data_IF_196179339373
#
_entry.id   IF_196179339373
#
_cell.length_a   1.000
_cell.length_b   1.000
_cell.length_c   1.000
_cell.angle_alpha   90.00
_cell.angle_beta   90.00
_cell.angle_gamma   90.00
#
_symmetry.space_group_name_H-M   'P 1'
#
loop_
_entity.id
_entity.type
_entity.pdbx_description
1 polymer ?
#
# COMPACT_ATOMS: atom_id res chain seq x y z
N UNK A 1 6.38 -43.66 45.82
CA UNK A 1 5.64 -41.81 45.44
C UNK A 1 6.66 -41.25 44.18
N UNK A 2 8.21 -41.22 43.62
CA UNK A 2 8.72 -40.63 42.93
C UNK A 2 8.33 -40.24 41.14
N UNK A 3 7.75 -41.92 41.02
CA UNK A 3 7.47 -41.84 39.63
C UNK A 3 6.13 -40.93 39.33
N UNK A 4 4.95 -40.93 40.20
CA UNK A 4 3.54 -40.54 39.85
C UNK A 4 4.39 -38.64 39.30
N UNK A 5 5.45 -38.47 40.63
CA UNK A 5 5.82 -36.74 40.12
C UNK A 5 6.58 -36.62 39.04
N UNK A 6 7.18 -37.27 38.37
CA UNK A 6 8.24 -37.23 37.15
C UNK A 6 7.02 -37.26 36.18
N UNK A 7 6.05 -38.26 35.79
CA UNK A 7 4.86 -38.46 34.90
C UNK A 7 4.04 -36.65 34.70
N UNK A 8 3.32 -36.55 35.82
CA UNK A 8 3.01 -35.32 35.84
C UNK A 8 3.84 -34.19 35.42
N UNK A 9 5.39 -34.07 35.75
CA UNK A 9 6.10 -32.78 35.31
C UNK A 9 6.21 -33.14 33.74
N UNK A 10 6.09 -34.48 33.03
CA UNK A 10 6.56 -34.56 32.10
C UNK A 10 5.34 -33.72 31.48
N UNK A 11 3.71 -33.97 31.51
CA UNK A 11 2.70 -33.78 31.37
C UNK A 11 2.32 -32.44 30.54
N UNK A 12 3.05 -31.50 32.07
CA UNK A 12 2.71 -29.88 32.21
C UNK A 12 3.88 -29.55 31.23
N UNK A 13 5.07 -30.00 30.66
CA UNK A 13 6.29 -29.62 29.70
C UNK A 13 5.68 -29.63 28.39
N UNK A 14 4.70 -31.15 28.31
CA UNK A 14 3.92 -31.66 26.73
C UNK A 14 3.23 -30.79 26.45
N UNK A 15 2.67 -29.73 27.31
CA UNK A 15 1.26 -28.78 27.31
C UNK A 15 1.92 -27.46 27.03
N UNK A 16 3.13 -27.06 27.29
CA UNK A 16 3.96 -25.98 27.00
C UNK A 16 3.95 -25.52 25.76
N UNK A 17 4.50 -26.73 24.88
CA UNK A 17 4.64 -26.28 23.63
C UNK A 17 3.56 -26.22 22.48
N UNK A 18 2.54 -26.70 22.55
CA UNK A 18 1.26 -26.23 21.67
C UNK A 18 0.49 -24.81 21.77
N UNK A 19 1.22 -24.06 22.30
CA UNK A 19 0.99 -22.33 22.53
C UNK A 19 1.66 -21.35 21.50
N UNK A 20 2.31 -21.86 20.54
CA UNK A 20 2.88 -20.96 19.21
C UNK A 20 1.99 -21.35 18.13
N UNK A 21 0.67 -20.73 18.05
CA UNK A 21 -0.31 -20.32 16.81
C UNK A 21 0.23 -19.57 16.16
N UNK A 22 1.23 -18.85 16.09
CA UNK A 22 1.55 -18.07 15.46
C UNK A 22 0.99 -18.03 13.85
N UNK A 23 -0.38 -17.54 13.47
CA UNK A 23 -1.05 -17.42 12.21
C UNK A 23 0.06 -16.39 11.64
N UNK A 24 0.52 -17.28 10.26
CA UNK A 24 1.33 -16.33 9.38
C UNK A 24 -0.51 -16.09 8.81
N UNK A 25 -0.55 -14.60 8.73
CA UNK A 25 -1.29 -13.94 8.03
C UNK A 25 -1.14 -14.07 6.54
N UNK A 26 -0.84 -15.18 6.18
CA UNK A 26 -0.69 -15.31 4.72
C UNK A 26 -1.65 -14.81 3.78
N UNK A 27 -0.95 -13.90 2.90
CA UNK A 27 -1.75 -13.26 2.18
C UNK A 27 -2.61 -13.92 1.93
N UNK A 28 -3.94 -14.01 2.01
CA UNK A 28 -5.22 -14.73 1.11
C UNK A 28 -5.20 -13.70 0.05
N UNK A 29 -4.98 -13.43 -0.69
CA UNK A 29 -5.04 -13.05 -2.09
C UNK A 29 -6.63 -12.98 -2.67
N UNK A 30 -7.62 -12.36 -2.18
CA UNK A 30 -8.88 -12.44 -2.46
C UNK A 30 -9.51 -12.06 -4.00
N UNK A 31 -8.14 -12.46 -4.42
CA UNK A 31 -8.07 -12.54 -6.59
C UNK A 31 -8.55 -13.74 -6.51
N UNK A 32 -9.49 -13.77 -7.32
CA UNK A 32 -10.11 -14.74 -7.88
C UNK A 32 -9.06 -15.52 -8.92
N UNK A 33 -8.64 -16.81 -9.40
CA UNK A 33 -7.78 -17.57 -10.09
C UNK A 33 -7.68 -17.17 -11.14
N UNK A 34 -8.63 -16.71 -11.83
CA UNK A 34 -8.52 -16.38 -13.40
C UNK A 34 -7.89 -14.97 -13.44
N UNK A 35 -7.18 -14.51 -12.35
CA UNK A 35 -7.21 -12.92 -12.49
C UNK A 35 -5.46 -13.11 -12.21
N UNK A 36 -4.62 -12.74 -13.71
CA UNK A 36 -3.34 -12.91 -13.23
C UNK A 36 -2.25 -11.85 -13.89
N UNK A 37 -2.91 -11.09 -14.74
CA UNK A 37 -2.67 -10.02 -15.51
C UNK A 37 -2.97 -8.44 -15.00
N UNK A 38 -2.65 -7.71 -15.00
CA UNK A 38 -3.54 -6.24 -14.17
C UNK A 38 -2.69 -4.97 -15.21
N UNK A 39 -3.80 -4.08 -16.17
CA UNK A 39 -3.08 -3.14 -16.63
C UNK A 39 -3.40 -2.02 -15.40
N UNK A 40 -2.90 -0.81 -15.14
CA UNK A 40 -3.12 0.23 -14.54
C UNK A 40 -2.23 1.38 -15.56
N UNK A 41 -3.41 2.24 -16.29
CA UNK A 41 -3.27 3.24 -17.30
C UNK A 41 -2.80 4.48 -16.42
N UNK A 42 -2.32 5.05 -17.05
CA UNK A 42 -2.08 6.70 -16.10
C UNK A 42 -3.32 7.25 -15.46
N UNK A 43 -3.41 7.72 -14.06
CA UNK A 43 -4.48 8.05 -13.79
C UNK A 43 -5.13 9.16 -14.07
N UNK A 44 -6.43 9.67 -13.88
CA UNK A 44 -6.72 11.19 -14.59
C UNK A 44 -6.49 12.22 -13.27
N UNK A 45 -6.43 13.08 -13.84
CA UNK A 45 -6.45 14.22 -12.82
C UNK A 45 -7.21 15.34 -12.53
N UNK A 46 -7.71 15.25 -11.53
CA UNK A 46 -8.98 16.27 -11.37
C UNK A 46 -8.65 17.77 -10.39
N UNK A 47 -6.95 17.21 -9.58
CA UNK A 47 -6.69 18.21 -8.56
C UNK A 47 -6.07 19.19 -9.54
N UNK A 48 -5.66 20.14 -8.42
CA UNK A 48 -5.10 21.32 -8.93
C UNK A 48 -3.94 21.19 -8.89
N UNK A 49 -3.20 19.96 -8.51
CA UNK A 49 -1.65 20.12 -8.83
C UNK A 49 -1.14 19.24 -10.19
N UNK A 50 -0.78 19.78 -10.96
CA UNK A 50 0.04 18.90 -13.09
C UNK A 50 0.68 17.80 -12.25
N UNK A 51 0.83 16.52 -13.38
CA UNK A 51 1.73 16.25 -12.94
C UNK A 51 1.64 14.92 -12.43
N UNK A 52 1.52 15.22 -10.78
CA UNK A 52 0.86 14.45 -9.86
C UNK A 52 0.80 12.89 -10.08
N UNK A 53 -0.40 13.09 -10.63
CA UNK A 53 -1.35 11.49 -11.24
C UNK A 53 -0.43 10.78 -11.85
N UNK A 54 0.82 11.28 -12.46
CA UNK A 54 1.70 10.39 -13.67
C UNK A 54 2.87 9.88 -12.55
N UNK A 55 3.06 10.57 -11.70
CA UNK A 55 4.03 9.77 -10.83
C UNK A 55 3.73 8.85 -9.42
N UNK A 56 2.06 9.16 -9.35
CA UNK A 56 1.29 8.33 -8.46
C UNK A 56 1.09 6.81 -9.12
N UNK A 57 0.58 6.90 -10.52
CA UNK A 57 0.81 6.09 -11.56
C UNK A 57 1.91 5.22 -11.62
N UNK A 58 2.75 5.70 -11.41
CA UNK A 58 4.34 5.13 -11.78
C UNK A 58 4.77 4.54 -10.34
N UNK A 59 4.41 5.00 -9.31
CA UNK A 59 4.38 4.80 -7.95
C UNK A 59 3.99 3.41 -7.76
N UNK A 60 2.37 3.70 -7.99
CA UNK A 60 1.22 2.33 -7.84
C UNK A 60 2.38 0.86 -9.08
N UNK A 61 2.36 1.15 -10.37
CA UNK A 61 3.16 0.63 -11.44
C UNK A 61 3.97 -0.48 -11.28
N UNK A 62 5.13 0.84 -9.74
CA UNK A 62 6.55 -0.03 -9.57
C UNK A 62 6.12 -1.33 -8.07
N UNK A 63 4.79 -0.87 -7.29
CA UNK A 63 4.63 -1.80 -6.28
C UNK A 63 4.08 -3.30 -6.86
N UNK A 64 3.19 -2.95 -7.69
CA UNK A 64 2.22 -4.21 -8.16
C UNK A 64 3.42 -5.14 -8.96
N UNK A 65 4.39 -4.55 -9.56
CA UNK A 65 6.11 -5.24 -9.87
C UNK A 65 6.53 -5.93 -8.86
N UNK A 66 7.15 -5.36 -7.74
CA UNK A 66 7.81 -5.43 -6.62
C UNK A 66 7.08 -6.70 -5.93
N UNK A 67 5.19 -6.39 -5.79
CA UNK A 67 4.54 -7.41 -5.13
C UNK A 67 4.67 -8.76 -6.28
N UNK A 68 4.71 -8.97 -7.26
CA UNK A 68 4.55 -9.71 -7.83
C UNK A 68 3.15 -11.08 -8.30
N UNK A 69 2.40 -10.39 -7.68
CA UNK A 69 1.05 -11.75 -7.57
C UNK A 69 0.53 -11.15 -8.68
N UNK A 70 0.14 -10.12 -9.37
CA UNK A 70 0.03 -9.87 -10.57
C UNK A 70 1.01 -9.16 -11.69
N UNK A 71 1.10 -9.98 -12.90
CA UNK A 71 1.66 -9.75 -13.59
C UNK A 71 1.43 -8.25 -14.16
N UNK A 72 2.01 -7.05 -14.44
CA UNK A 72 1.77 -5.63 -14.90
C UNK A 72 1.99 -5.49 -16.49
N UNK A 73 0.43 -5.60 -17.04
CA UNK A 73 0.76 -5.54 -18.85
C UNK A 73 -0.24 -4.63 -19.59
N UNK A 74 -0.19 -4.00 -20.87
CA UNK A 74 -0.82 -3.39 -20.99
C UNK A 74 -2.35 -3.79 -21.46
N UNK A 75 -3.09 -2.62 -21.57
CA UNK A 75 -4.51 -2.50 -21.32
C UNK A 75 -5.32 -3.82 -22.21
N UNK A 76 -4.29 -3.73 -23.54
CA UNK A 76 -5.19 -5.20 -24.25
C UNK A 76 -5.43 -6.61 -23.87
N UNK A 77 -4.38 -6.75 -22.73
CA UNK A 77 -3.38 -8.04 -22.44
C UNK A 77 -4.28 -8.29 -21.31
N UNK A 78 -4.81 -7.67 -20.40
CA UNK A 78 -5.17 -7.54 -18.89
C UNK A 78 -6.39 -8.16 -18.59
N UNK A 79 -6.32 -8.91 -17.70
CA UNK A 79 -7.44 -9.51 -17.01
C UNK A 79 -7.88 -8.68 -15.75
N UNK A 80 -7.54 -7.70 -15.05
CA UNK A 80 -8.29 -6.98 -14.47
C UNK A 80 -7.55 -5.10 -14.90
N UNK A 81 -8.56 -4.62 -14.44
CA UNK A 81 -7.81 -2.78 -15.39
C UNK A 81 -8.30 -2.40 -14.09
N UNK A 82 -6.92 -1.62 -13.53
CA UNK A 82 -7.47 -0.35 -12.50
C UNK A 82 -7.25 0.50 -13.15
N UNK A 83 -7.89 1.64 -13.03
CA UNK A 83 -8.48 3.22 -13.19
C UNK A 83 -8.49 3.84 -12.01
N UNK A 84 -7.96 4.61 -11.86
CA UNK A 84 -8.06 6.12 -10.64
C UNK A 84 -8.05 7.40 -11.67
N UNK A 85 -8.49 7.80 -10.52
CA UNK A 85 -8.39 9.49 -10.46
C UNK A 85 -8.16 10.74 -9.45
N UNK A 86 -7.26 11.11 -9.66
CA UNK A 86 -6.30 12.25 -8.60
C UNK A 86 -7.13 13.01 -7.62
N UNK A 87 -8.07 13.10 -7.06
CA UNK A 87 -9.29 14.17 -6.39
C UNK A 87 -8.69 15.22 -6.43
N UNK A 88 -7.91 15.11 -5.23
CA UNK A 88 -7.03 16.52 -4.47
C UNK A 88 -5.82 15.96 -4.51
N UNK A 89 -5.17 17.48 -4.23
CA UNK A 89 -4.15 17.41 -3.27
C UNK A 89 -3.64 18.72 -2.96
N UNK A 90 -3.30 18.44 -1.59
CA UNK A 90 -2.91 19.68 -0.47
C UNK A 90 -1.59 19.41 0.01
N UNK A 91 -1.12 20.79 -0.26
CA UNK A 91 0.11 21.02 0.81
C UNK A 91 0.13 21.59 1.99
N UNK A 92 0.46 21.67 3.29
CA UNK A 92 -0.20 21.88 3.97
C UNK A 92 1.17 22.83 4.63
N UNK A 93 2.26 24.00 4.91
CA UNK A 93 3.16 24.29 6.26
C UNK A 93 2.52 24.05 7.77
N UNK A 94 3.01 23.35 8.25
CA UNK A 94 2.99 23.07 9.49
C UNK A 94 3.56 23.91 10.79
N UNK A 95 5.20 23.97 10.41
CA UNK A 95 6.13 24.47 11.05
C UNK A 95 6.81 25.20 10.66
N UNK A 96 7.61 26.11 10.88
CA UNK A 96 8.59 27.05 10.31
C UNK A 96 9.97 27.57 11.14
N UNK A 97 10.88 27.27 10.91
CA UNK A 97 12.60 27.27 11.27
C UNK A 97 12.54 28.84 11.75
N UNK A 98 13.46 29.06 12.80
CA UNK A 98 13.91 30.37 13.49
C UNK A 98 14.46 31.01 12.34
N UNK A 99 14.28 30.90 10.88
CA UNK A 99 14.74 31.40 10.07
C UNK A 99 13.72 32.35 8.80
N UNK A 100 11.98 31.61 9.11
CA UNK A 100 10.73 32.01 8.88
C UNK A 100 11.08 31.17 7.73
N UNK A 101 11.48 30.06 7.51
CA UNK A 101 11.93 28.77 6.22
C UNK A 101 10.97 27.94 6.80
N UNK A 102 10.32 27.58 5.75
CA UNK A 102 9.06 26.24 6.35
C UNK A 102 9.81 25.20 6.17
N UNK A 103 9.50 24.57 7.79
CA UNK A 103 10.68 23.19 8.19
C UNK A 103 9.58 21.91 8.04
N UNK A 104 8.30 21.90 8.28
CA UNK A 104 7.86 21.40 8.26
C UNK A 104 6.57 21.31 7.50
N UNK A 105 6.20 20.04 6.53
CA UNK A 105 5.10 19.89 5.59
C UNK A 105 3.89 18.72 6.00
N UNK A 106 2.60 18.58 5.69
CA UNK A 106 1.47 17.65 5.21
C UNK A 106 1.24 17.81 3.98
N UNK A 107 1.27 16.83 3.54
CA UNK A 107 0.88 16.67 2.08
C UNK A 107 -0.19 15.50 2.27
N UNK A 108 -1.64 15.65 1.17
CA UNK A 108 -2.67 14.91 1.44
C UNK A 108 -3.30 14.54 0.40
N UNK A 109 -3.14 13.98 -0.05
CA UNK A 109 -3.48 13.25 -1.87
C UNK A 109 -5.29 12.43 -0.93
N UNK A 110 -5.81 13.24 -1.90
CA UNK A 110 -7.46 11.90 -2.66
C UNK A 110 -7.16 11.45 -3.79
N UNK A 111 -7.73 10.33 -3.56
CA UNK A 111 -7.88 9.38 -5.26
C UNK A 111 -8.55 8.58 -5.11
N UNK A 112 -9.16 8.39 -6.17
CA UNK A 112 -10.55 7.67 -6.70
C UNK A 112 -10.22 6.11 -7.32
N UNK A 113 -9.87 5.49 -6.91
CA UNK A 113 -10.12 4.09 -7.59
C UNK A 113 -11.07 3.02 -7.60
N UNK A 114 -11.17 2.33 -9.01
CA UNK A 114 -11.64 1.22 -9.92
C UNK A 114 -11.32 -0.09 -9.96
N UNK A 115 -11.51 -0.95 -9.98
CA UNK A 115 -11.38 -1.98 -10.35
C UNK A 115 -11.97 -3.33 -11.35
N UNK A 116 -11.96 -3.54 -12.81
CA UNK A 116 -12.73 -4.26 -13.40
C UNK A 116 -11.89 -5.29 -14.09
N UNK A 117 -12.81 -6.10 -13.51
CA UNK A 117 -12.86 -7.77 -14.41
C UNK A 117 -13.12 -7.80 -15.44
N UNK A 118 -12.21 -7.90 -16.95
CA UNK A 118 -12.34 -7.79 -18.05
C UNK A 118 -12.51 -8.93 -18.55
N UNK A 119 -12.55 -10.14 -18.18
CA UNK A 119 -12.88 -11.40 -18.17
C UNK A 119 -13.89 -11.80 -17.88
N UNK A 120 -14.35 -11.69 -16.72
CA UNK A 120 -16.18 -11.80 -16.22
C UNK A 120 -17.06 -10.24 -17.19
N UNK A 121 -16.34 -9.38 -17.22
CA UNK A 121 -17.28 -8.09 -17.34
C UNK A 121 -17.47 -7.51 -16.04
N UNK A 122 -17.19 -7.52 -15.49
CA UNK A 122 -18.26 -7.15 -13.99
C UNK A 122 -17.13 -6.14 -13.10
N UNK A 123 -17.34 -5.52 -12.31
CA UNK A 123 -16.84 -4.57 -11.29
C UNK A 123 -16.38 -5.68 -10.30
N UNK A 124 -14.77 -5.31 -10.51
CA UNK A 124 -14.14 -6.35 -8.80
C UNK A 124 -14.06 -5.05 -7.65
N UNK A 125 -13.98 -4.32 -8.20
CA UNK A 125 -13.45 -3.07 -6.93
C UNK A 125 -14.54 -2.20 -7.17
N UNK A 126 -15.78 -1.61 -6.59
CA UNK A 126 -16.44 -0.21 -6.64
C UNK A 126 -15.31 0.97 -6.32
N UNK A 127 -15.93 1.72 -7.01
CA UNK A 127 -14.81 2.93 -6.82
C UNK A 127 -14.98 3.31 -5.45
N UNK A 128 -13.69 3.50 -4.69
CA UNK A 128 -13.25 3.95 -3.51
C UNK A 128 -12.62 5.29 -3.42
N UNK A 129 -12.88 5.88 -2.30
CA UNK A 129 -12.32 7.35 -2.00
C UNK A 129 -10.66 6.45 -1.19
N UNK A 130 -9.55 7.09 -1.08
CA UNK A 130 -8.55 7.29 -0.19
C UNK A 130 -7.89 8.09 0.04
N UNK A 131 -7.63 8.45 0.80
CA UNK A 131 -7.21 9.89 1.37
C UNK A 131 -6.09 9.30 2.73
N UNK A 132 -5.03 9.97 2.52
CA UNK A 132 -3.66 9.66 2.96
C UNK A 132 -2.95 11.11 3.08
N UNK A 133 -1.84 10.83 4.22
CA UNK A 133 -1.41 12.54 4.73
C UNK A 133 0.04 11.65 5.22
N UNK A 134 1.11 12.43 4.78
CA UNK A 134 2.51 12.73 5.09
C UNK A 134 2.82 13.85 5.64
N UNK A 135 3.37 13.49 6.58
CA UNK A 135 4.27 14.50 7.10
C UNK A 135 5.78 14.56 6.36
N UNK A 136 6.38 15.81 5.93
CA UNK A 136 7.71 15.71 5.36
C UNK A 136 8.11 17.00 6.17
N UNK A 137 9.61 16.97 6.74
CA UNK A 137 10.18 17.80 7.63
C UNK A 137 11.40 17.69 6.41
N UNK A 138 12.29 19.11 6.32
CA UNK A 138 13.00 19.80 5.26
C UNK A 138 14.24 19.83 5.99
N UNK A 139 14.70 18.99 6.04
CA UNK A 139 16.16 19.18 6.78
C UNK A 139 17.32 19.74 5.31
N UNK A 140 17.35 20.77 6.25
CA UNK A 140 18.35 21.67 6.00
C UNK A 140 20.00 20.97 6.39
N UNK A 141 20.19 20.26 5.37
CA UNK A 141 21.70 19.69 5.47
C UNK A 141 22.37 20.69 4.64
N UNK A 142 22.90 21.63 5.34
CA UNK A 142 23.46 22.90 5.12
C UNK A 142 25.11 22.11 4.66
N UNK A 143 25.26 21.91 3.52
CA UNK A 143 26.54 21.66 2.91
C UNK A 143 28.01 22.71 3.05
N UNK A 144 28.12 22.37 4.27
CA UNK A 144 29.25 23.24 4.57
C UNK A 144 30.51 22.78 3.72
N UNK A 145 31.06 23.29 2.26
CA UNK A 145 31.76 23.01 1.19
C UNK A 145 33.08 24.14 1.89
N UNK A 146 33.77 23.72 3.06
CA UNK A 146 35.31 24.24 2.83
C UNK A 146 36.37 23.25 1.53
#
# INVERSE_FOLDING_TARGET
>A
MKVRQGILCALTFFFSIAGCGYHLAGHNSSLPPHIRTIAIPVFENSSSQPNIHRELTSIIRRKFITDGRLKVVGRRKADLLLSGTLVSYDLRVVAFSGTDAASEYIVQLGVQVKAVDRIKRRIFLKQQNFTTKWDYQTTSDVIDSE
#
